data_IF_472173602379
#
_entry.id   IF_472173602379
#
_cell.length_a   1.000
_cell.length_b   1.000
_cell.length_c   1.000
_cell.angle_alpha   90.00
_cell.angle_beta   90.00
_cell.angle_gamma   90.00
#
_symmetry.space_group_name_H-M   'P 1'
#
loop_
_entity.id
_entity.type
_entity.pdbx_description
1 polymer ?
#
# COMPACT_ATOMS: atom_id res chain seq x y z
N UNK A 1 42.08 28.29 29.96
CA UNK A 1 41.40 26.72 30.13
C UNK A 1 41.57 26.18 28.67
N UNK A 2 42.32 24.71 29.35
CA UNK A 2 42.59 23.91 28.38
C UNK A 2 41.77 22.83 27.89
N UNK A 3 41.50 22.56 26.22
CA UNK A 3 40.16 21.98 25.74
C UNK A 3 40.07 20.57 26.43
N UNK A 4 40.48 20.23 26.93
CA UNK A 4 40.14 18.94 28.15
C UNK A 4 39.47 19.28 28.76
N UNK A 5 38.52 20.10 29.27
CA UNK A 5 37.60 20.24 30.41
C UNK A 5 36.40 20.48 29.88
N UNK A 6 36.06 20.75 28.31
CA UNK A 6 35.34 20.77 27.88
C UNK A 6 34.26 19.30 27.74
N UNK A 7 35.35 18.68 27.40
CA UNK A 7 34.32 16.94 26.99
C UNK A 7 33.87 16.39 28.18
N UNK A 8 34.02 16.69 29.58
CA UNK A 8 33.84 16.13 30.85
C UNK A 8 32.22 16.25 30.78
N UNK A 9 31.72 17.67 30.47
CA UNK A 9 30.52 18.20 30.94
C UNK A 9 29.06 17.75 30.09
N UNK A 10 29.58 16.99 28.54
CA UNK A 10 28.51 16.21 27.85
C UNK A 10 28.24 14.82 28.27
N UNK A 11 29.23 13.87 28.91
CA UNK A 11 29.10 12.87 29.31
C UNK A 11 28.07 12.07 30.08
N UNK A 12 27.19 13.26 30.98
CA UNK A 12 26.19 12.79 31.52
C UNK A 12 24.97 13.09 31.77
N UNK A 13 24.50 13.24 30.67
CA UNK A 13 22.88 13.88 29.74
C UNK A 13 22.33 12.94 28.64
N UNK A 14 22.83 11.70 28.83
CA UNK A 14 21.52 10.36 28.49
C UNK A 14 20.49 10.50 29.65
N UNK A 15 19.88 12.00 29.77
CA UNK A 15 18.79 11.59 30.51
C UNK A 15 17.54 10.48 29.87
N UNK A 16 17.08 9.27 30.70
CA UNK A 16 16.53 8.74 29.79
C UNK A 16 14.60 9.32 29.33
N UNK A 17 14.90 9.32 28.32
CA UNK A 17 13.62 9.91 27.53
C UNK A 17 12.18 9.59 28.14
N UNK A 18 12.06 10.83 28.45
CA UNK A 18 10.62 10.39 29.10
C UNK A 18 9.59 9.28 27.95
N UNK A 19 8.63 8.73 28.42
CA UNK A 19 7.08 8.55 27.83
C UNK A 19 6.44 9.07 26.03
N UNK A 20 6.43 10.05 26.16
CA UNK A 20 6.32 11.27 25.45
C UNK A 20 6.93 11.84 23.97
N UNK A 21 8.20 11.56 24.82
CA UNK A 21 9.34 12.09 23.68
C UNK A 21 9.48 10.77 22.68
N UNK A 22 9.48 9.47 23.31
CA UNK A 22 9.46 8.33 22.73
C UNK A 22 8.20 8.03 22.20
N UNK A 23 7.03 8.35 22.23
CA UNK A 23 5.96 8.26 21.48
C UNK A 23 6.40 9.01 20.17
N UNK A 24 6.90 10.31 20.11
CA UNK A 24 6.84 11.20 19.24
C UNK A 24 8.00 10.51 18.35
N UNK A 25 9.07 9.99 19.25
CA UNK A 25 9.94 9.20 18.25
C UNK A 25 9.63 8.53 17.13
N UNK A 26 8.74 7.76 17.86
CA UNK A 26 8.04 6.24 17.65
C UNK A 26 7.27 6.93 16.02
N UNK A 27 6.36 7.96 16.43
CA UNK A 27 5.48 8.36 15.23
C UNK A 27 6.25 8.77 14.00
N UNK A 28 7.72 9.08 13.93
CA UNK A 28 8.23 9.36 12.70
C UNK A 28 7.73 8.32 11.59
N UNK A 29 7.26 7.10 12.00
CA UNK A 29 6.96 5.74 10.70
C UNK A 29 5.74 5.59 11.07
N UNK A 30 5.03 6.19 10.08
CA UNK A 30 3.30 5.11 10.39
C UNK A 30 3.03 4.03 10.64
N UNK A 31 2.43 3.13 11.66
CA UNK A 31 2.40 2.37 11.82
C UNK A 31 2.18 1.04 10.92
N UNK A 32 1.60 1.11 10.05
CA UNK A 32 1.05 0.45 8.59
C UNK A 32 2.10 0.16 7.84
N UNK A 33 3.04 1.29 7.58
CA UNK A 33 4.45 1.07 6.97
C UNK A 33 5.42 0.09 7.83
N UNK A 34 5.41 0.64 9.31
CA UNK A 34 6.39 -0.33 10.09
C UNK A 34 5.89 -1.60 10.27
N UNK A 35 4.53 -2.10 10.34
CA UNK A 35 4.23 -3.32 9.90
C UNK A 35 4.90 -4.27 8.67
N UNK A 36 4.73 -3.45 7.59
CA UNK A 36 5.60 -3.72 6.51
C UNK A 36 6.87 -3.72 6.45
N UNK A 37 7.64 -2.94 7.09
CA UNK A 37 8.73 -3.24 7.39
C UNK A 37 9.23 -4.98 8.13
N UNK A 38 8.31 -4.67 9.86
CA UNK A 38 8.49 -6.50 9.91
C UNK A 38 8.27 -7.61 9.49
N UNK A 39 7.39 -7.28 8.23
CA UNK A 39 6.59 -8.23 7.58
C UNK A 39 7.78 -8.59 6.28
N UNK A 40 8.83 -7.75 6.32
CA UNK A 40 9.96 -7.65 5.07
C UNK A 40 11.36 -8.67 5.84
N UNK A 41 11.18 -7.97 7.34
CA UNK A 41 12.38 -8.17 8.00
C UNK A 41 12.06 -9.46 8.76
N UNK A 42 11.20 -10.23 8.80
CA UNK A 42 10.72 -11.68 8.74
C UNK A 42 11.21 -12.31 7.64
N UNK A 43 10.88 -11.93 6.74
CA UNK A 43 11.26 -12.38 5.41
C UNK A 43 12.62 -13.04 5.10
N UNK A 44 13.37 -11.54 5.22
CA UNK A 44 14.82 -11.75 5.24
C UNK A 44 15.28 -12.48 6.47
N UNK A 45 15.05 -12.61 7.38
CA UNK A 45 15.61 -13.25 8.58
C UNK A 45 15.15 -14.78 8.56
N UNK A 46 13.89 -15.24 7.67
CA UNK A 46 14.26 -16.58 7.12
C UNK A 46 14.87 -16.80 6.58
N UNK A 47 15.10 -16.35 4.99
CA UNK A 47 15.93 -16.58 4.14
C UNK A 47 17.48 -16.67 4.60
N UNK A 48 18.02 -15.85 5.53
CA UNK A 48 19.05 -15.53 6.43
C UNK A 48 19.45 -17.19 7.35
N UNK A 49 18.04 -17.50 7.53
CA UNK A 49 18.40 -19.12 8.65
C UNK A 49 18.26 -20.26 7.61
N UNK A 50 17.32 -19.80 6.40
CA UNK A 50 17.80 -21.34 5.43
C UNK A 50 18.70 -21.18 4.99
N UNK A 51 19.40 -20.56 4.66
CA UNK A 51 20.75 -20.30 4.06
C UNK A 51 21.98 -19.87 5.06
N UNK A 52 21.97 -20.40 6.60
CA UNK A 52 23.03 -20.23 7.48
C UNK A 52 24.27 -20.67 6.74
N UNK A 53 24.68 -21.72 6.22
CA UNK A 53 25.49 -22.72 5.82
C UNK A 53 26.67 -21.15 4.91
N UNK A 54 25.80 -20.65 4.46
CA UNK A 54 26.07 -19.88 2.82
C UNK A 54 26.71 -18.41 3.62
N UNK A 55 25.73 -18.14 4.65
CA UNK A 55 25.90 -16.65 5.18
C UNK A 55 26.42 -16.90 6.83
N UNK A 56 27.18 -17.38 7.34
CA UNK A 56 27.44 -17.59 8.50
C UNK A 56 27.77 -16.58 9.54
N UNK A 57 27.31 -16.14 10.44
CA UNK A 57 26.71 -15.26 11.41
C UNK A 57 26.55 -14.20 10.97
N UNK A 58 25.55 -13.84 10.22
CA UNK A 58 24.95 -13.01 9.89
C UNK A 58 23.74 -12.32 10.88
N UNK A 59 23.20 -13.76 11.64
CA UNK A 59 22.06 -13.70 12.54
C UNK A 59 23.21 -14.27 13.96
N UNK A 60 22.68 -13.65 14.94
CA UNK A 60 22.78 -14.84 15.48
C UNK A 60 22.18 -15.87 16.23
N UNK A 61 22.74 -16.87 16.79
CA UNK A 61 22.29 -18.48 16.89
C UNK A 61 20.92 -18.17 17.90
N UNK A 62 21.16 -17.13 18.88
CA UNK A 62 19.78 -17.41 19.58
C UNK A 62 18.87 -16.94 18.90
N UNK A 63 18.62 -15.96 17.69
CA UNK A 63 17.84 -15.41 17.01
C UNK A 63 17.18 -16.42 15.89
N UNK A 64 18.16 -17.47 15.41
CA UNK A 64 18.42 -18.27 14.89
C UNK A 64 17.11 -19.63 15.52
N UNK A 65 18.05 -19.79 16.50
CA UNK A 65 16.87 -20.78 17.61
C UNK A 65 15.71 -20.65 17.72
N UNK A 66 15.20 -19.33 18.19
CA UNK A 66 14.34 -18.34 18.45
C UNK A 66 13.00 -18.78 17.19
N UNK A 67 13.47 -18.19 15.80
CA UNK A 67 13.13 -18.35 14.60
C UNK A 67 12.88 -19.61 14.24
N UNK A 68 13.19 -20.35 14.19
CA UNK A 68 13.02 -22.08 13.83
C UNK A 68 11.79 -22.46 14.97
N UNK A 69 11.70 -22.10 16.09
CA UNK A 69 10.99 -22.68 17.15
C UNK A 69 9.07 -21.72 16.32
N UNK A 70 9.40 -20.48 16.52
CA UNK A 70 8.52 -19.66 15.79
C UNK A 70 7.80 -19.94 14.08
N UNK A 71 8.60 -20.60 13.43
CA UNK A 71 8.64 -21.23 11.77
C UNK A 71 7.44 -22.35 12.46
N UNK A 72 8.24 -23.68 13.14
CA UNK A 72 7.28 -24.38 13.66
C UNK A 72 5.82 -24.47 14.00
N UNK A 73 5.58 -23.34 14.98
CA UNK A 73 4.17 -22.67 15.53
C UNK A 73 3.58 -22.24 14.52
N UNK A 74 3.87 -21.17 13.16
CA UNK A 74 3.35 -21.27 12.49
C UNK A 74 2.75 -22.00 11.61
N UNK A 75 3.86 -23.36 11.02
CA UNK A 75 3.49 -24.31 9.80
C UNK A 75 2.28 -24.93 11.28
N UNK A 76 1.80 -25.23 12.19
CA UNK A 76 0.88 -25.93 12.67
C UNK A 76 -0.39 -24.78 12.81
N UNK A 77 -0.25 -23.69 12.60
CA UNK A 77 -1.77 -22.76 12.18
C UNK A 77 -2.59 -23.13 10.96
N UNK A 78 -3.75 -23.60 11.52
CA UNK A 78 -5.07 -23.39 10.15
C UNK A 78 -5.33 -22.45 10.13
N UNK A 79 -6.09 -21.89 8.71
CA UNK A 79 -6.96 -21.22 8.61
C UNK A 79 -8.51 -21.33 8.93
N UNK A 80 -9.41 -20.61 9.13
CA UNK A 80 -10.99 -21.36 9.56
C UNK A 80 -11.67 -22.48 8.55
N UNK A 81 -11.04 -22.61 7.50
CA UNK A 81 -11.05 -23.43 6.40
C UNK A 81 -10.45 -24.55 6.33
N UNK A 82 -9.42 -24.95 7.39
CA UNK A 82 -8.89 -25.98 7.83
C UNK A 82 -7.23 -26.23 6.93
N UNK A 83 -7.31 -25.10 5.82
CA UNK A 83 -6.03 -25.14 5.01
C UNK A 83 -4.61 -24.27 6.13
N UNK A 84 -3.95 -24.75 5.59
CA UNK A 84 -2.42 -24.07 5.88
C UNK A 84 -2.09 -22.42 6.45
N UNK A 85 -2.21 -21.88 7.28
CA UNK A 85 -2.37 -20.41 7.54
C UNK A 85 -1.07 -19.94 6.85
N UNK A 86 -1.07 -18.99 6.20
CA UNK A 86 0.33 -18.04 5.53
C UNK A 86 0.48 -16.99 6.37
N UNK A 87 0.62 -16.83 7.58
CA UNK A 87 0.30 -15.83 8.44
C UNK A 87 1.01 -16.24 9.54
N UNK A 88 2.60 -15.40 9.51
CA UNK A 88 3.73 -16.00 10.11
C UNK A 88 3.64 -15.03 11.35
N UNK A 89 2.65 -15.25 12.32
CA UNK A 89 2.71 -14.38 13.42
C UNK A 89 3.74 -14.67 14.75
N UNK A 90 4.26 -15.48 15.21
CA UNK A 90 4.97 -15.92 15.83
C UNK A 90 6.24 -15.51 15.23
N UNK A 91 6.84 -16.08 14.08
CA UNK A 91 7.76 -15.32 13.42
C UNK A 91 8.15 -13.65 13.31
N UNK A 92 7.16 -12.97 13.70
CA UNK A 92 6.39 -11.69 13.59
C UNK A 92 6.84 -11.22 15.04
N UNK A 93 6.54 -11.90 15.97
CA UNK A 93 6.66 -11.49 17.18
C UNK A 93 7.80 -11.69 17.65
N UNK A 94 8.83 -12.74 17.12
CA UNK A 94 10.64 -12.76 17.52
C UNK A 94 11.13 -11.83 17.05
N UNK A 95 10.86 -11.53 15.83
CA UNK A 95 11.14 -10.24 15.02
C UNK A 95 11.18 -8.68 15.64
N UNK A 96 9.92 -8.52 15.67
CA UNK A 96 9.77 -7.54 16.75
C UNK A 96 10.33 -7.28 18.28
N UNK A 97 10.23 -8.38 18.84
CA UNK A 97 11.08 -8.62 20.17
C UNK A 97 12.60 -8.21 19.98
N UNK A 98 13.47 -8.71 19.25
CA UNK A 98 14.44 -8.51 18.29
C UNK A 98 15.20 -6.84 18.26
N UNK A 99 13.90 -6.69 17.73
CA UNK A 99 13.89 -5.08 17.26
C UNK A 99 14.01 -4.23 18.45
N UNK A 100 12.94 -4.84 19.33
CA UNK A 100 12.78 -3.83 20.67
C UNK A 100 13.56 -4.01 21.42
N UNK A 101 14.49 -5.24 21.49
CA UNK A 101 16.17 -5.22 22.60
C UNK A 101 16.74 -4.19 21.74
N UNK A 102 17.15 -3.70 20.47
CA UNK A 102 18.38 -3.02 20.32
C UNK A 102 18.47 -2.26 20.70
N UNK A 103 19.69 -2.33 21.78
CA UNK A 103 20.50 -1.02 22.47
C UNK A 103 21.74 -0.78 21.39
N UNK A 104 21.37 1.17 21.11
CA UNK A 104 22.22 1.40 19.63
C UNK A 104 23.59 1.89 20.60
N UNK A 105 24.07 1.43 21.54
CA UNK A 105 25.36 1.67 22.86
C UNK A 105 25.89 0.04 22.47
N UNK A 106 25.02 -1.07 22.36
CA UNK A 106 25.77 -2.03 22.98
C UNK A 106 25.01 -3.44 21.64
N UNK A 107 26.70 -3.42 20.61
CA UNK A 107 26.53 -4.36 19.49
C UNK A 107 25.86 -5.59 19.24
N UNK A 108 26.38 -6.33 20.66
CA UNK A 108 25.69 -7.54 21.04
C UNK A 108 24.29 -7.52 20.76
N UNK A 109 23.83 -6.51 21.21
CA UNK A 109 21.93 -6.55 21.17
C UNK A 109 21.21 -6.63 19.42
N UNK A 110 22.31 -6.04 18.87
CA UNK A 110 21.67 -6.23 17.36
C UNK A 110 21.24 -7.83 16.56
N UNK A 111 20.15 -8.02 16.22
CA UNK A 111 19.65 -8.69 15.26
C UNK A 111 20.66 -9.24 14.49
N UNK A 112 21.09 -8.39 13.49
CA UNK A 112 21.93 -8.48 12.51
C UNK A 112 23.67 -8.18 12.74
N UNK A 113 24.76 -9.35 12.73
CA UNK A 113 25.71 -8.38 12.29
C UNK A 113 26.24 -7.98 10.97
N UNK A 114 26.19 -6.58 10.76
CA UNK A 114 26.67 -6.08 9.65
C UNK A 114 27.58 -5.87 9.36
N UNK A 115 29.08 -6.56 9.73
CA UNK A 115 30.08 -6.30 9.24
C UNK A 115 30.31 -8.52 8.09
N UNK A 116 29.22 -8.61 8.61
CA UNK A 116 28.81 -10.73 7.81
C UNK A 116 27.96 -10.04 6.82
N UNK A 117 26.91 -8.68 6.82
CA UNK A 117 25.70 -8.52 6.21
C UNK A 117 26.84 -8.22 4.67
N UNK A 118 26.78 -8.85 3.86
CA UNK A 118 27.72 -8.57 2.62
C UNK A 118 26.48 -8.22 1.65
N UNK A 119 26.91 -7.62 0.24
CA UNK A 119 26.03 -7.34 -0.77
C UNK A 119 25.02 -8.64 -1.59
N UNK A 120 26.25 -10.04 -1.46
CA UNK A 120 25.50 -11.38 -2.41
C UNK A 120 24.43 -11.64 -1.48
N UNK A 121 24.73 -11.39 0.41
CA UNK A 121 23.71 -11.91 0.88
C UNK A 121 22.61 -11.49 0.87
N UNK A 122 22.32 -9.79 0.64
CA UNK A 122 20.98 -9.25 0.49
C UNK A 122 20.40 -9.55 -1.59
N UNK A 123 21.62 -9.80 -1.70
CA UNK A 123 21.17 -9.92 -3.67
C UNK A 123 20.66 -11.30 -3.63
N UNK A 124 21.18 -11.84 -3.19
CA UNK A 124 20.31 -13.65 -2.59
C UNK A 124 18.96 -13.49 -2.11
N UNK A 125 18.68 -13.03 -1.50
CA UNK A 125 17.40 -12.51 -0.71
C UNK A 125 16.47 -11.84 -1.54
N UNK A 126 17.08 -10.61 -2.39
CA UNK A 126 16.37 -10.06 -3.36
C UNK A 126 15.77 -10.65 -5.03
N UNK A 127 16.87 -12.10 -5.12
CA UNK A 127 16.62 -12.91 -6.14
C UNK A 127 15.11 -14.35 -5.97
N UNK A 128 15.02 -14.48 -4.45
CA UNK A 128 13.92 -14.98 -4.28
C UNK A 128 12.30 -13.83 -4.57
N UNK A 129 12.17 -13.00 -4.75
CA UNK A 129 10.95 -11.88 -5.12
C UNK A 129 10.55 -12.16 -7.06
N UNK A 130 9.81 -13.46 -6.99
CA UNK A 130 9.26 -13.61 -8.52
C UNK A 130 7.57 -13.80 -7.61
N UNK A 131 6.98 -13.79 -8.95
CA UNK A 131 5.44 -14.33 -9.35
C UNK A 131 5.17 -14.49 -10.31
N UNK A 132 4.25 -15.44 -10.23
CA UNK A 132 3.74 -16.15 -11.30
C UNK A 132 2.25 -15.54 -12.22
N UNK A 133 2.41 -14.95 -13.13
CA UNK A 133 1.52 -13.53 -14.09
C UNK A 133 1.06 -14.93 -14.90
N UNK A 134 -0.07 -14.93 -14.94
CA UNK A 134 -0.74 -16.12 -16.31
C UNK A 134 -1.15 -14.53 -17.57
N UNK A 135 -0.31 -15.52 -18.62
CA UNK A 135 -0.91 -14.48 -19.63
C UNK A 135 -1.97 -14.89 -20.61
N UNK A 136 -2.80 -14.33 -20.73
CA UNK A 136 -3.69 -14.53 -21.70
C UNK A 136 -3.47 -14.03 -22.95
N UNK A 137 -3.58 -15.02 -23.85
CA UNK A 137 -2.92 -14.30 -25.56
C UNK A 137 -4.88 -14.59 -25.75
N UNK A 138 -5.06 -13.74 -26.63
CA UNK A 138 -6.51 -13.38 -27.58
C UNK A 138 -6.04 -14.09 -29.31
N UNK A 139 -6.35 -15.50 -29.04
CA UNK A 139 -5.94 -15.65 -30.78
C UNK A 139 -7.38 -15.22 -31.72
N UNK A 140 -6.82 -14.38 -32.09
CA UNK A 140 -8.01 -13.86 -33.36
C UNK A 140 -8.02 -15.45 -33.97
N UNK A 141 -9.45 -15.66 -34.36
CA UNK A 141 -9.59 -16.74 -35.50
C UNK A 141 -9.73 -16.38 -36.93
N UNK A 142 -8.29 -17.36 -37.74
CA UNK A 142 -8.43 -17.47 -38.80
C UNK A 142 -9.74 -17.33 -39.70
N UNK A 143 -9.54 -16.54 -40.29
CA UNK A 143 -10.88 -16.01 -41.27
C UNK A 143 -11.64 -16.73 -42.20
N UNK A 144 -11.66 -18.12 -41.76
CA UNK A 144 -12.54 -19.17 -42.16
C UNK A 144 -13.22 -20.17 -41.78
N UNK A 145 -13.76 -19.57 -40.27
CA UNK A 145 -14.73 -20.27 -39.86
C UNK A 145 -15.58 -19.22 -39.24
N UNK A 146 -16.95 -19.76 -39.55
CA UNK A 146 -18.34 -18.41 -39.19
C UNK A 146 -18.67 -18.89 -37.64
N UNK A 147 -18.08 -19.27 -36.54
CA UNK A 147 -18.61 -19.34 -35.16
C UNK A 147 -17.19 -18.68 -34.18
N UNK A 148 -17.65 -17.42 -33.82
CA UNK A 148 -16.75 -16.38 -32.94
C UNK A 148 -16.46 -17.41 -31.74
N UNK A 149 -15.92 -18.77 -31.66
CA UNK A 149 -15.05 -19.04 -30.31
C UNK A 149 -13.70 -18.75 -30.12
N UNK A 150 -13.67 -17.22 -29.40
CA UNK A 150 -12.30 -16.77 -28.70
C UNK A 150 -11.65 -18.46 -28.03
N UNK A 151 -11.21 -18.75 -28.43
CA UNK A 151 -10.02 -19.48 -27.39
C UNK A 151 -9.46 -18.88 -26.70
N UNK A 152 -9.29 -18.84 -25.69
CA UNK A 152 -8.40 -18.07 -24.65
C UNK A 152 -7.13 -18.81 -23.85
N UNK A 153 -6.37 -19.18 -24.60
CA UNK A 153 -4.87 -19.64 -24.48
C UNK A 153 -4.16 -19.28 -22.87
N UNK A 154 -4.32 -19.49 -21.95
CA UNK A 154 -4.05 -19.38 -20.60
C UNK A 154 -2.21 -20.23 -20.66
N UNK A 155 -1.01 -18.84 -20.58
CA UNK A 155 0.13 -19.95 -20.03
C UNK A 155 0.60 -19.02 -18.81
N UNK A 156 1.22 -19.58 -18.14
CA UNK A 156 1.59 -18.78 -16.44
C UNK A 156 3.57 -18.96 -17.01
N UNK A 157 3.72 -17.44 -16.31
CA UNK A 157 4.99 -17.49 -16.50
C UNK A 157 5.53 -16.89 -15.28
N UNK A 158 6.83 -17.22 -14.53
CA UNK A 158 7.45 -16.37 -14.07
C UNK A 158 8.07 -15.65 -13.51
N UNK A 159 8.02 -13.90 -13.65
CA UNK A 159 8.44 -13.22 -13.70
C UNK A 159 9.15 -12.58 -12.30
N UNK A 160 9.94 -11.71 -12.24
CA UNK A 160 10.65 -11.19 -11.05
C UNK A 160 9.19 -9.91 -10.34
N UNK A 161 9.41 -9.69 -9.22
CA UNK A 161 8.53 -8.67 -8.56
C UNK A 161 9.05 -7.25 -9.26
N UNK A 162 8.15 -6.75 -8.90
CA UNK A 162 8.33 -5.41 -9.50
C UNK A 162 9.07 -4.11 -8.69
N UNK A 163 9.64 -3.03 -8.77
CA UNK A 163 10.64 -2.38 -8.53
C UNK A 163 10.06 -1.70 -6.69
N UNK A 164 8.76 -1.70 -6.90
CA UNK A 164 8.02 -1.55 -5.31
C UNK A 164 8.27 -2.47 -4.33
N UNK A 165 8.31 -3.76 -4.73
CA UNK A 165 8.84 -4.76 -3.33
C UNK A 165 10.31 -4.95 -3.17
N UNK A 166 11.39 -4.72 -4.95
CA UNK A 166 12.75 -4.24 -3.91
C UNK A 166 13.04 -3.21 -2.72
N UNK A 167 12.19 -2.04 -3.48
CA UNK A 167 12.45 -0.73 -2.55
C UNK A 167 11.50 -0.95 -1.47
N UNK A 168 10.57 -1.85 -1.01
CA UNK A 168 10.60 -1.77 0.28
C UNK A 168 11.66 -2.65 0.89
N UNK A 169 12.06 -3.94 0.30
CA UNK A 169 13.44 -5.07 0.96
C UNK A 169 14.34 -3.88 1.46
N UNK A 170 14.55 -2.83 0.73
CA UNK A 170 15.93 -1.77 0.91
C UNK A 170 15.34 -1.05 1.97
N UNK A 171 14.35 -0.08 1.99
CA UNK A 171 13.72 0.46 3.24
C UNK A 171 13.30 -0.13 4.46
N UNK A 172 12.99 -1.53 4.70
CA UNK A 172 13.07 -2.44 5.87
C UNK A 172 14.37 -2.64 6.08
N UNK A 173 15.51 -2.74 5.23
CA UNK A 173 16.64 -3.28 5.45
C UNK A 173 17.66 -1.58 6.85
N UNK A 174 17.01 -0.33 5.60
CA UNK A 174 17.67 0.81 5.92
C UNK A 174 16.50 0.85 7.48
N UNK A 175 15.84 0.62 7.65
CA UNK A 175 14.53 0.76 8.98
C UNK A 175 15.91 0.15 9.97
N UNK A 176 16.62 -1.57 10.09
CA UNK A 176 17.21 -2.50 10.98
C UNK A 176 18.50 -1.24 11.50
N UNK A 177 19.30 -0.78 9.95
CA UNK A 177 19.89 0.10 9.89
C UNK A 177 20.24 1.70 11.14
N UNK A 178 18.90 2.28 11.15
CA UNK A 178 18.11 3.11 12.28
C UNK A 178 18.35 2.74 13.50
N UNK A 179 17.29 1.36 13.38
CA UNK A 179 17.02 0.94 14.48
C UNK A 179 18.34 0.39 15.88
N UNK A 180 19.36 0.15 15.03
CA UNK A 180 20.65 -0.39 15.53
C UNK A 180 21.25 0.91 15.34
N UNK A 181 21.62 2.15 15.00
CA UNK A 181 22.26 3.52 15.17
C UNK A 181 23.17 3.59 14.05
N UNK A 182 22.98 2.64 13.34
CA UNK A 182 24.19 2.71 11.83
C UNK A 182 23.71 3.34 10.66
N UNK A 183 24.91 4.33 10.67
CA UNK A 183 24.66 5.08 9.14
C UNK A 183 24.88 4.30 8.03
N UNK A 184 24.11 4.65 7.25
CA UNK A 184 24.23 4.11 5.80
C UNK A 184 26.08 4.02 4.97
N UNK A 185 26.19 4.95 5.79
CA UNK A 185 28.18 5.73 5.35
C UNK A 185 29.42 6.03 6.38
N UNK A 186 28.74 5.56 8.02
CA UNK A 186 29.32 4.94 8.76
C UNK A 186 30.76 4.14 9.04
N UNK A 187 29.99 3.09 8.33
CA UNK A 187 31.23 2.31 7.83
C UNK A 187 31.75 2.16 6.67
N UNK A 188 32.97 2.00 6.52
CA UNK A 188 33.45 1.51 5.01
C UNK A 188 32.68 -0.02 4.20
N UNK A 189 32.32 -0.45 5.30
CA UNK A 189 31.67 -2.01 4.48
C UNK A 189 30.02 -1.63 4.30
N UNK A 190 29.57 -0.88 5.54
CA UNK A 190 28.22 -0.48 5.19
C UNK A 190 27.78 0.57 3.66
N UNK A 191 28.86 1.52 3.72
CA UNK A 191 28.97 2.41 2.38
C UNK A 191 28.84 1.59 1.20
N UNK A 192 29.78 0.44 1.50
CA UNK A 192 29.94 -0.43 0.28
C UNK A 192 28.75 -1.27 -0.24
N UNK A 193 27.99 -1.63 1.00
CA UNK A 193 26.84 -2.51 0.47
C UNK A 193 25.70 -1.67 0.16
N UNK A 194 25.60 -0.45 0.19
CA UNK A 194 24.50 0.67 0.18
C UNK A 194 24.94 1.11 -1.27
N UNK A 195 25.54 0.95 -1.67
CA UNK A 195 26.40 1.26 -3.02
C UNK A 195 26.35 0.29 -3.89
N UNK A 196 26.03 -0.88 -4.00
CA UNK A 196 26.23 -1.86 -4.27
C UNK A 196 24.29 -2.39 -4.62
N UNK A 197 23.75 -1.76 -3.61
CA UNK A 197 22.21 -2.01 -3.60
C UNK A 197 22.15 -0.96 -4.64
N UNK A 198 22.07 0.28 -4.30
CA UNK A 198 21.50 0.90 -5.63
C UNK A 198 22.09 1.06 -7.18
N UNK A 199 23.04 0.47 -7.42
CA UNK A 199 23.35 -0.18 -8.82
C UNK A 199 22.52 -1.31 -9.28
N UNK A 200 22.49 -2.46 -7.93
CA UNK A 200 21.88 -3.41 -8.42
C UNK A 200 20.39 -3.05 -8.31
N UNK A 201 19.83 -2.43 -7.62
CA UNK A 201 18.05 -1.85 -8.27
C UNK A 201 18.19 -0.97 -9.42
N UNK A 202 19.30 -0.16 -9.48
CA UNK A 202 18.90 0.66 -11.50
C UNK A 202 19.05 -0.60 -12.39
N UNK A 203 19.84 -1.26 -11.93
CA UNK A 203 20.13 -2.71 -13.03
C UNK A 203 18.91 -3.92 -13.18
N UNK A 204 18.28 -3.90 -12.34
CA UNK A 204 16.66 -4.34 -12.04
C UNK A 204 15.83 -3.78 -12.79
N UNK A 205 15.84 -2.34 -12.46
CA UNK A 205 14.71 -2.27 -13.09
C UNK A 205 14.68 -1.79 -14.55
N UNK A 206 15.65 -2.06 -15.21
CA UNK A 206 15.85 -1.93 -16.54
C UNK A 206 16.09 -3.32 -17.37
N UNK A 207 16.16 -4.03 -16.18
CA UNK A 207 15.95 -5.82 -17.13
C UNK A 207 14.64 -5.98 -16.89
N UNK A 208 13.92 -5.93 -15.57
CA UNK A 208 12.72 -6.00 -15.60
C UNK A 208 11.95 -5.33 -16.53
N UNK A 209 11.73 -4.53 -16.95
CA UNK A 209 11.56 -3.32 -17.84
C UNK A 209 11.32 -4.29 -19.74
N UNK A 210 12.54 -4.82 -19.88
CA UNK A 210 13.38 -5.50 -20.82
C UNK A 210 12.00 -6.57 -21.21
N UNK A 211 12.33 -7.53 -19.99
CA UNK A 211 12.23 -8.83 -19.78
C UNK A 211 10.54 -8.51 -19.75
N UNK A 212 9.70 -7.88 -19.47
CA UNK A 212 7.70 -6.87 -19.87
C UNK A 212 7.56 -7.03 -20.70
N UNK A 213 8.70 -5.78 -21.66
CA UNK A 213 8.28 -5.69 -23.23
C UNK A 213 8.66 -7.01 -23.86
N UNK A 214 9.71 -7.68 -23.81
CA UNK A 214 9.74 -9.22 -24.88
C UNK A 214 8.17 -10.03 -24.30
N UNK A 215 8.24 -10.50 -23.18
CA UNK A 215 7.23 -11.05 -23.07
C UNK A 215 5.56 -10.42 -23.88
N UNK A 216 5.51 -9.20 -24.07
CA UNK A 216 4.70 -8.44 -24.68
C UNK A 216 3.66 -8.21 -23.44
N UNK A 217 3.78 -7.89 -22.49
CA UNK A 217 3.49 -7.86 -21.49
C UNK A 217 3.44 -5.82 -20.98
N UNK A 218 2.24 -5.21 -20.66
CA UNK A 218 2.55 -4.27 -19.75
C UNK A 218 3.25 -3.82 -18.72
N UNK A 219 4.22 -2.94 -18.69
CA UNK A 219 4.75 -2.80 -17.10
C UNK A 219 3.81 -1.78 -16.44
N UNK A 220 2.81 -2.19 -16.73
CA UNK A 220 1.74 -1.41 -15.37
C UNK A 220 1.52 -1.66 -14.68
N UNK A 221 2.08 -1.11 -13.25
CA UNK A 221 2.29 -2.07 -12.15
C UNK A 221 0.71 -1.39 -11.40
N UNK A 222 0.20 -2.08 -10.71
CA UNK A 222 -1.40 -1.64 -9.67
C UNK A 222 -2.62 -2.33 -10.57
N UNK A 223 -3.75 -1.24 -10.29
CA UNK A 223 -4.64 -1.76 -10.60
C UNK A 223 -5.12 -0.77 -11.81
N UNK A 224 -5.48 -1.23 -12.69
CA UNK A 224 -6.15 -0.76 -14.13
C UNK A 224 -7.40 0.34 -13.99
N UNK A 225 -7.13 1.80 -14.71
CA UNK A 225 -7.83 2.67 -14.51
C UNK A 225 -9.60 2.60 -14.90
N UNK A 226 -10.23 2.98 -13.89
CA UNK A 226 -11.77 2.60 -13.89
C UNK A 226 -12.11 3.58 -15.40
N UNK A 227 -12.78 3.04 -16.09
CA UNK A 227 -13.44 3.82 -17.24
C UNK A 227 -14.63 4.54 -16.96
N UNK A 228 -14.73 5.92 -17.09
CA UNK A 228 -15.58 6.55 -16.72
C UNK A 228 -17.30 5.81 -16.80
N UNK A 229 -17.43 5.06 -17.74
CA UNK A 229 -18.86 4.25 -18.34
C UNK A 229 -19.02 3.29 -17.26
N UNK A 230 -17.61 2.58 -16.60
CA UNK A 230 -17.88 2.01 -15.65
C UNK A 230 -18.37 2.50 -14.15
N UNK A 231 -17.27 4.07 -14.15
CA UNK A 231 -17.80 4.50 -13.15
C UNK A 231 -19.29 4.67 -12.67
N UNK A 232 -19.90 5.27 -13.81
CA UNK A 232 -21.18 5.73 -13.76
C UNK A 232 -22.27 4.39 -13.68
N UNK A 233 -21.81 3.45 -14.08
CA UNK A 233 -22.78 1.95 -14.08
C UNK A 233 -22.69 1.52 -12.46
N UNK A 234 -21.39 1.92 -12.08
CA UNK A 234 -21.47 1.31 -10.64
C UNK A 234 -22.19 2.26 -9.72
N UNK A 235 -22.14 3.39 -9.92
CA UNK A 235 -22.90 4.36 -9.30
C UNK A 235 -24.22 4.48 -9.30
N UNK A 236 -24.54 4.32 -10.70
CA UNK A 236 -26.30 3.74 -10.89
C UNK A 236 -26.36 2.73 -10.37
N UNK A 237 -25.87 1.59 -10.13
CA UNK A 237 -26.69 0.44 -9.35
C UNK A 237 -26.28 0.43 -7.77
N UNK A 238 -25.59 1.52 -7.45
CA UNK A 238 -25.57 1.58 -5.74
C UNK A 238 -26.68 2.81 -5.71
N UNK A 239 -27.04 3.96 -6.29
CA UNK A 239 -27.65 4.83 -6.29
C UNK A 239 -29.51 3.74 -6.12
N UNK A 240 -29.21 3.23 -6.67
CA UNK A 240 -30.41 2.23 -6.00
C UNK A 240 -30.83 1.53 -5.35
N UNK A 241 -29.80 0.97 -4.79
CA UNK A 241 -29.85 0.13 -3.45
C UNK A 241 -30.39 0.98 -2.20
N UNK A 242 -30.80 0.19 -1.57
CA UNK A 242 -31.46 0.16 -0.14
C UNK A 242 -30.79 -0.18 0.81
N UNK A 243 -29.70 -1.01 0.46
CA UNK A 243 -28.49 -1.39 1.43
C UNK A 243 -27.73 0.00 2.02
N UNK A 244 -27.94 0.22 3.54
CA UNK A 244 -26.85 0.54 3.98
C UNK A 244 -25.14 0.58 3.50
N UNK A 245 -24.69 -0.20 3.19
CA UNK A 245 -23.44 -0.73 3.36
C UNK A 245 -23.28 0.07 1.73
N UNK A 246 -24.58 -0.44 0.70
CA UNK A 246 -24.48 -0.29 -0.60
C UNK A 246 -24.06 1.85 -0.50
N UNK A 247 -25.35 1.98 0.00
CA UNK A 247 -25.02 3.53 0.49
C UNK A 247 -24.26 4.37 0.60
N UNK A 248 -23.25 3.77 1.49
CA UNK A 248 -21.68 4.32 2.44
C UNK A 248 -20.80 3.96 1.27
N UNK A 249 -21.14 2.42 0.29
CA UNK A 249 -20.01 2.89 -0.67
C UNK A 249 -20.39 3.30 -1.64
N UNK A 250 -21.90 4.15 -1.97
CA UNK A 250 -22.12 5.13 -3.12
C UNK A 250 -21.22 6.42 -2.93
N UNK A 251 -21.73 7.22 -1.89
CA UNK A 251 -20.85 8.28 -0.94
C UNK A 251 -19.37 7.86 -1.02
N UNK A 252 -18.84 6.97 -1.11
CA UNK A 252 -17.49 6.51 -0.90
C UNK A 252 -17.13 6.89 -2.36
N UNK A 253 -17.29 6.00 -3.46
CA UNK A 253 -17.23 6.04 -4.49
C UNK A 253 -17.26 7.41 -5.35
N UNK A 254 -18.26 8.15 -5.06
CA UNK A 254 -18.16 9.60 -5.48
C UNK A 254 -17.47 10.48 -4.78
N UNK A 255 -17.33 10.04 -3.61
CA UNK A 255 -15.70 11.18 -3.02
C UNK A 255 -14.65 11.16 -3.25
N UNK A 256 -13.81 9.92 -3.58
CA UNK A 256 -12.88 9.13 -4.14
C UNK A 256 -12.59 9.27 -5.66
N UNK A 257 -13.55 9.51 -6.49
CA UNK A 257 -13.70 9.76 -7.54
C UNK A 257 -13.32 11.42 -8.12
N UNK A 258 -14.43 11.87 -7.30
CA UNK A 258 -14.81 13.80 -7.27
C UNK A 258 -13.51 14.21 -6.69
N UNK A 259 -12.61 13.91 -6.10
CA UNK A 259 -11.37 13.99 -5.35
C UNK A 259 -10.27 14.01 -5.57
N UNK A 260 -10.18 12.95 -5.99
CA UNK A 260 -9.38 12.15 -6.93
C UNK A 260 -8.38 11.81 -5.99
N UNK A 261 -8.92 11.41 -4.45
CA UNK A 261 -8.06 11.47 -3.47
C UNK A 261 -7.59 9.82 -3.28
N UNK A 262 -6.64 9.34 -2.03
CA UNK A 262 -6.72 8.35 -1.76
C UNK A 262 -7.45 7.52 -1.18
N UNK A 263 -8.13 6.50 -1.14
CA UNK A 263 -9.47 6.16 -0.52
C UNK A 263 -9.60 5.96 0.95
N UNK A 264 -7.96 5.58 1.57
CA UNK A 264 -7.42 6.05 3.11
C UNK A 264 -8.18 7.51 3.58
N UNK A 265 -7.61 8.35 2.47
CA UNK A 265 -8.27 10.12 2.83
C UNK A 265 -9.70 10.06 3.22
N UNK A 266 -10.57 9.30 1.77
CA UNK A 266 -11.96 9.73 1.89
C UNK A 266 -12.67 9.11 3.02
N UNK A 267 -12.05 7.59 3.75
CA UNK A 267 -13.14 7.07 4.80
C UNK A 267 -12.56 7.77 5.94
N UNK A 268 -11.41 7.99 6.03
CA UNK A 268 -11.17 8.84 7.29
C UNK A 268 -11.38 10.37 7.87
N UNK A 269 -12.45 10.52 6.42
CA UNK A 269 -12.94 12.08 6.84
C UNK A 269 -13.76 12.12 7.63
N UNK A 270 -13.78 13.11 8.60
CA UNK A 270 -14.40 13.60 9.63
C UNK A 270 -16.12 14.91 9.51
N UNK A 271 -16.93 14.41 10.00
CA UNK A 271 -18.30 15.48 9.22
C UNK A 271 -17.95 16.47 9.52
N UNK A 272 -17.06 17.08 10.49
CA UNK A 272 -16.80 18.37 10.46
C UNK A 272 -15.62 19.13 8.89
N UNK A 273 -15.35 18.37 8.44
CA UNK A 273 -14.47 18.84 7.22
C UNK A 273 -15.39 18.81 6.17
N UNK A 274 -16.65 18.93 6.35
CA UNK A 274 -17.61 18.53 5.17
C UNK A 274 -18.41 20.08 5.80
N UNK A 275 -19.13 21.14 4.60
CA UNK A 275 -19.43 22.07 4.18
C UNK A 275 -19.96 21.97 3.31
N UNK A 276 -21.10 23.29 3.20
CA UNK A 276 -22.04 23.39 2.08
C UNK A 276 -21.71 24.87 2.10
N UNK A 277 -21.18 25.29 0.33
CA UNK A 277 -21.31 26.68 0.19
C UNK A 277 -22.08 26.81 -1.49
N UNK A 278 -22.92 27.42 -1.60
CA UNK A 278 -23.90 27.55 -2.50
C UNK A 278 -24.63 26.51 -3.30
N UNK A 279 -23.79 25.49 -4.15
CA UNK A 279 -24.72 24.61 -4.90
C UNK A 279 -23.54 23.71 -4.91
N UNK A 280 -22.68 23.54 -3.97
CA UNK A 280 -21.38 22.78 -4.00
C UNK A 280 -21.21 22.16 -2.21
N UNK A 281 -20.64 21.07 -2.13
CA UNK A 281 -20.28 20.07 -0.88
C UNK A 281 -18.63 20.42 -0.67
N UNK A 282 -18.75 21.16 -0.28
CA UNK A 282 -16.94 21.89 0.08
C UNK A 282 -16.59 20.23 1.15
N UNK A 283 -15.53 19.97 0.70
CA UNK A 283 -14.73 19.22 1.45
C UNK A 283 -13.29 19.23 2.03
N UNK A 284 -12.85 19.33 2.91
CA UNK A 284 -11.31 19.68 3.69
C UNK A 284 -10.79 18.51 3.70
N UNK A 285 -9.60 18.08 3.08
CA UNK A 285 -8.85 16.95 3.50
C UNK A 285 -8.19 17.37 4.48
N UNK A 286 -8.31 16.25 5.72
CA UNK A 286 -7.09 16.12 6.50
C UNK A 286 -5.78 15.48 6.09
N UNK A 287 -4.53 15.06 6.69
CA UNK A 287 -3.74 14.84 6.65
C UNK A 287 -3.52 13.53 5.81
N UNK A 288 -2.71 13.42 4.92
CA UNK A 288 -2.38 12.63 3.58
C UNK A 288 -0.88 12.40 4.12
N UNK A 289 -0.56 10.80 2.95
CA UNK A 289 1.13 10.54 2.47
C UNK A 289 1.43 11.61 1.87
N UNK A 290 1.06 12.87 1.51
CA UNK A 290 1.82 13.71 0.55
C UNK A 290 2.12 15.04 1.59
N UNK A 291 0.75 15.25 2.53
CA UNK A 291 0.59 15.88 3.50
C UNK A 291 0.88 15.50 5.35
N UNK A 292 1.19 15.60 5.42
CA UNK A 292 1.14 14.35 6.89
C UNK A 292 0.90 15.79 8.00
N UNK A 293 1.52 16.97 7.74
CA UNK A 293 0.97 17.72 8.39
C UNK A 293 0.00 18.24 8.55
N UNK A 294 -0.79 17.84 7.36
CA UNK A 294 -2.42 18.74 6.91
C UNK A 294 -2.60 20.22 6.68
N UNK A 295 -1.15 20.48 6.19
CA UNK A 295 -1.81 22.03 6.15
C UNK A 295 -1.80 22.89 4.59
N UNK A 296 -1.27 21.49 3.45
CA UNK A 296 -1.93 22.29 2.25
C UNK A 296 -3.11 22.54 2.49
N UNK A 297 -4.24 22.10 2.62
CA UNK A 297 -5.30 22.02 1.77
C UNK A 297 -6.09 22.57 3.02
N UNK A 298 -5.85 23.10 4.10
CA UNK A 298 -6.67 23.92 5.37
C UNK A 298 -7.22 25.11 4.49
N UNK A 299 -6.73 25.65 3.50
CA UNK A 299 -7.54 26.98 3.02
C UNK A 299 -7.54 26.85 1.70
N UNK A 300 -8.19 25.53 0.94
CA UNK A 300 -8.20 25.12 -0.14
C UNK A 300 -9.31 23.75 -0.29
N UNK A 301 -10.42 23.70 0.23
CA UNK A 301 -11.35 22.14 0.01
C UNK A 301 -11.73 22.02 -1.21
N UNK A 302 -12.26 21.07 -1.48
CA UNK A 302 -12.54 20.57 -2.36
C UNK A 302 -14.20 20.86 -2.62
N UNK A 303 -14.41 21.37 -3.78
CA UNK A 303 -15.63 21.61 -4.34
C UNK A 303 -16.54 20.72 -4.96
N UNK A 304 -17.09 20.40 -4.90
CA UNK A 304 -18.00 18.93 -5.02
C UNK A 304 -19.67 19.42 -5.40
N UNK A 305 -19.82 19.95 -7.00
CA UNK A 305 -21.13 20.71 -7.59
C UNK A 305 -21.53 19.28 -7.50
N UNK A 306 -23.43 19.95 -7.64
CA UNK A 306 -24.43 19.16 -7.49
C UNK A 306 -24.12 18.86 -9.40
N UNK A 307 -24.53 17.37 -9.66
CA UNK A 307 -25.01 16.85 -11.20
C UNK A 307 -26.09 16.29 -11.37
N UNK A 308 -27.77 17.45 -11.71
CA UNK A 308 -28.58 17.49 -11.45
C UNK A 308 -28.89 16.21 -12.96
N UNK A 309 -28.10 16.25 -13.78
CA UNK A 309 -28.68 15.80 -15.39
C UNK A 309 -28.34 14.11 -15.32
N UNK A 310 -27.48 13.85 -13.67
CA UNK A 310 -27.13 12.80 -13.70
C UNK A 310 -26.98 12.19 -11.75
N UNK A 311 -28.23 11.90 -11.14
CA UNK A 311 -28.40 11.79 -9.99
C UNK A 311 -27.67 10.36 -9.05
N UNK A 312 -27.33 9.83 -10.27
CA UNK A 312 -26.42 8.84 -9.84
C UNK A 312 -24.79 9.11 -9.40
N UNK A 313 -24.44 9.97 -10.06
CA UNK A 313 -22.92 10.48 -10.26
C UNK A 313 -23.21 12.03 -9.07
N UNK A 314 -24.22 12.20 -8.42
CA UNK A 314 -24.20 13.28 -7.88
C UNK A 314 -24.02 13.43 -6.38
N UNK A 315 -22.56 14.01 -6.01
CA UNK A 315 -22.12 13.65 -4.76
C UNK A 315 -22.76 14.18 -3.74
N UNK A 316 -23.27 15.33 -3.77
CA UNK A 316 -24.24 15.87 -2.63
C UNK A 316 -25.76 14.96 -2.69
N UNK A 317 -26.42 14.84 -3.48
CA UNK A 317 -27.35 13.98 -3.61
C UNK A 317 -26.99 12.69 -2.49
N UNK A 318 -25.82 11.79 -2.98
CA UNK A 318 -25.20 10.86 -2.41
C UNK A 318 -25.38 11.32 -0.84
N UNK A 319 -24.60 12.16 -0.75
CA UNK A 319 -24.57 12.77 0.63
C UNK A 319 -25.37 12.61 1.60
N UNK A 320 -26.23 13.61 1.16
CA UNK A 320 -28.26 13.68 1.75
C UNK A 320 -28.44 12.20 1.94
N UNK A 321 -28.61 11.22 1.01
CA UNK A 321 -29.19 9.69 1.22
C UNK A 321 -28.25 9.69 2.00
N UNK A 322 -26.93 9.56 2.10
CA UNK A 322 -26.11 8.90 3.28
C UNK A 322 -26.53 9.72 4.89
N UNK A 323 -26.70 10.69 4.85
CA UNK A 323 -26.95 11.28 6.26
C UNK A 323 -28.29 10.66 6.58
N UNK A 324 -29.24 10.90 5.81
CA UNK A 324 -30.66 10.45 6.16
C UNK A 324 -30.68 8.91 6.16
N UNK A 325 -29.77 7.78 5.67
CA UNK A 325 -30.23 6.61 6.23
C UNK A 325 -28.78 6.78 7.57
N UNK A 326 -27.93 7.70 8.02
CA UNK A 326 -26.97 7.90 9.01
C UNK A 326 -27.38 8.53 10.43
N UNK A 327 -28.57 9.06 10.58
CA UNK A 327 -28.26 10.46 10.78
C UNK A 327 -27.67 10.52 12.11
N UNK A 328 -27.22 9.56 12.75
CA UNK A 328 -26.34 9.86 14.29
C UNK A 328 -25.55 9.77 13.65
N UNK A 329 -24.54 10.51 12.56
CA UNK A 329 -23.28 11.17 12.76
C UNK A 329 -23.68 12.16 12.80
N UNK A 330 -24.84 13.06 12.36
CA UNK A 330 -25.25 14.45 12.73
C UNK A 330 -24.57 14.95 13.59
N UNK A 331 -24.80 14.21 15.27
CA UNK A 331 -24.60 14.34 16.25
C UNK A 331 -23.31 14.66 16.79
N UNK A 332 -22.27 14.08 16.58
CA UNK A 332 -21.17 13.81 16.64
C UNK A 332 -20.08 14.70 16.12
N UNK A 333 -18.39 14.87 17.55
CA UNK A 333 -17.70 14.88 16.32
C UNK A 333 -16.94 12.92 15.74
N UNK A 334 -17.46 12.58 14.61
CA UNK A 334 -17.40 11.30 14.32
C UNK A 334 -16.49 11.46 12.82
N UNK A 335 -15.86 10.22 12.51
CA UNK A 335 -15.73 9.94 11.29
C UNK A 335 -17.10 9.79 10.30
N UNK A 336 -17.17 10.51 8.92
CA UNK A 336 -18.42 10.28 8.04
C UNK A 336 -19.04 8.90 7.92
N UNK A 337 -17.73 7.78 7.93
CA UNK A 337 -18.01 6.26 7.46
C UNK A 337 -17.73 5.95 9.04
N UNK A 338 -19.35 5.23 9.60
CA UNK A 338 -19.20 4.43 10.72
C UNK A 338 -18.61 3.67 11.19
N UNK A 339 -18.23 2.66 11.78
CA UNK A 339 -17.93 1.29 12.20
C UNK A 339 -15.89 1.51 12.41
N UNK A 340 -16.08 0.10 11.76
CA UNK A 340 -14.44 -0.15 11.86
C UNK A 340 -14.00 -0.91 10.39
N UNK A 341 -12.50 -0.88 10.32
CA UNK A 341 -12.48 -0.94 9.29
C UNK A 341 -13.05 -0.43 7.94
N UNK A 342 -13.08 0.48 7.40
CA UNK A 342 -14.14 1.38 6.83
C UNK A 342 -13.54 1.35 5.26
N UNK A 343 -12.46 1.10 5.23
CA UNK A 343 -11.45 1.36 4.13
C UNK A 343 -12.01 -0.67 3.27
N UNK A 344 -11.81 -1.51 4.33
CA UNK A 344 -11.80 -3.11 3.58
C UNK A 344 -13.52 -3.07 3.11
N UNK A 345 -14.16 -2.62 4.20
CA UNK A 345 -15.76 -3.15 3.88
C UNK A 345 -16.08 -2.30 2.40
N UNK A 346 -15.83 -1.05 2.02
CA UNK A 346 -16.58 -0.12 1.63
C UNK A 346 -15.17 -1.21 0.03
N UNK A 347 -14.14 -1.08 0.10
CA UNK A 347 -13.13 -2.17 -0.90
C UNK A 347 -13.93 -3.58 -1.09
N UNK A 348 -15.19 -4.21 -0.34
CA UNK A 348 -15.81 -5.23 -0.60
C UNK A 348 -16.73 -5.16 -1.40
N UNK A 349 -17.45 -4.28 -0.88
CA UNK A 349 -19.02 -4.23 -1.45
C UNK A 349 -18.68 -3.35 -2.76
N UNK A 350 -17.67 -3.16 -3.06
CA UNK A 350 -17.50 -2.52 -4.63
C UNK A 350 -16.91 -3.53 -5.30
N UNK A 351 -15.91 -4.46 -4.70
CA UNK A 351 -15.54 -5.47 -5.55
C UNK A 351 -16.78 -6.68 -5.95
N UNK A 352 -17.41 -6.87 -4.83
CA UNK A 352 -18.82 -7.73 -4.88
C UNK A 352 -19.23 -7.63 -6.05
N UNK A 353 -20.06 -6.12 -5.90
CA UNK A 353 -20.88 -5.71 -7.32
C UNK A 353 -20.13 -6.06 -8.54
N UNK A 354 -18.56 -5.33 -8.92
CA UNK A 354 -18.23 -5.86 -9.90
C UNK A 354 -17.79 -6.94 -10.49
N UNK A 355 -17.82 -8.17 -9.53
CA UNK A 355 -17.36 -9.17 -9.64
C UNK A 355 -19.06 -10.22 -9.31
N UNK A 356 -20.16 -9.44 -9.32
CA UNK A 356 -20.87 -10.66 -9.18
C UNK A 356 -21.60 -11.34 -10.13
N UNK A 357 -21.52 -12.23 -10.68
CA UNK A 357 -21.78 -13.24 -11.96
C UNK A 357 -22.88 -12.25 -12.98
N UNK A 358 -23.96 -11.25 -12.59
CA UNK A 358 -25.20 -10.85 -12.66
C UNK A 358 -24.10 -9.11 -13.77
N UNK A 359 -23.23 -9.00 -13.26
CA UNK A 359 -22.70 -7.70 -13.47
C UNK A 359 -21.37 -7.78 -14.62
N UNK A 360 -20.26 -9.21 -13.64
CA UNK A 360 -18.85 -9.56 -14.78
C UNK A 360 -19.30 -9.21 -15.71
N UNK A 361 -19.48 -9.59 -16.74
CA UNK A 361 -19.91 -9.23 -18.15
C UNK A 361 -19.78 -7.95 -19.00
N UNK A 362 -20.70 -7.89 -18.02
CA UNK A 362 -21.15 -5.80 -18.33
C UNK A 362 -20.26 -5.31 -17.87
N UNK A 363 -19.30 -5.19 -17.14
CA UNK A 363 -18.15 -4.48 -16.37
C UNK A 363 -17.07 -4.89 -17.38
N UNK A 364 -16.85 -6.13 -18.11
CA UNK A 364 -15.73 -6.64 -18.54
C UNK A 364 -15.71 -5.52 -20.45
N UNK A 365 -17.54 -5.52 -21.00
CA UNK A 365 -17.69 -5.21 -21.93
C UNK A 365 -17.51 -3.36 -21.92
N UNK A 366 -17.96 -2.83 -20.45
CA UNK A 366 -17.23 -1.35 -20.46
C UNK A 366 -15.78 -0.98 -20.50
N UNK A 367 -14.98 -2.03 -20.39
CA UNK A 367 -13.54 -2.05 -20.51
C UNK A 367 -12.94 -1.90 -19.27
N UNK A 368 -13.94 -2.63 -18.11
CA UNK A 368 -13.05 -2.55 -16.67
C UNK A 368 -12.69 -4.11 -16.50
N UNK A 369 -11.44 -4.33 -16.44
CA UNK A 369 -11.24 -5.87 -15.78
C UNK A 369 -11.45 -6.31 -14.03
N UNK A 370 -12.61 -6.93 -14.17
CA UNK A 370 -13.30 -7.21 -12.77
C UNK A 370 -12.17 -7.76 -11.77
N UNK A 371 -11.09 -8.74 -11.91
CA UNK A 371 -10.15 -8.92 -11.31
C UNK A 371 -9.20 -7.99 -11.02
N UNK A 372 -9.32 -7.37 -11.46
CA UNK A 372 -7.91 -6.19 -11.35
C UNK A 372 -8.78 -5.01 -10.68
N UNK A 373 -10.30 -4.76 -10.50
CA UNK A 373 -10.43 -3.96 -10.10
C UNK A 373 -10.35 -4.12 -8.81
N UNK A 374 -10.00 -2.64 -8.03
CA UNK A 374 -10.38 -2.11 -6.63
C UNK A 374 -9.88 -0.54 -6.67
N UNK A 375 -10.03 0.09 -5.41
CA UNK A 375 -10.08 1.39 -5.14
C UNK A 375 -9.00 2.68 -5.79
N UNK A 376 -7.89 1.93 -6.05
CA UNK A 376 -6.89 2.58 -6.90
C UNK A 376 -7.22 2.97 -8.08
N UNK A 377 -8.28 1.60 -8.15
CA UNK A 377 -8.26 1.94 -9.97
C UNK A 377 -9.73 2.89 -10.32
N UNK A 378 -10.32 3.83 -9.08
CA UNK A 378 -11.25 4.71 -9.17
C UNK A 378 -10.31 5.85 -9.36
N UNK A 379 -9.40 6.18 -8.84
CA UNK A 379 -8.49 7.46 -8.21
C UNK A 379 -7.80 7.55 -9.62
N UNK A 380 -7.28 6.73 -10.21
CA UNK A 380 -6.75 6.49 -11.27
C UNK A 380 -7.50 6.32 -12.95
N UNK A 381 -8.73 6.05 -12.54
CA UNK A 381 -9.93 6.39 -13.54
C UNK A 381 -10.12 7.74 -13.67
N UNK A 382 -10.65 8.41 -12.45
CA UNK A 382 -10.63 9.96 -12.32
C UNK A 382 -9.51 10.78 -13.04
N UNK A 383 -8.29 10.59 -12.34
CA UNK A 383 -7.36 10.57 -13.10
C UNK A 383 -7.10 10.91 -14.85
N UNK A 384 -7.11 9.45 -15.20
CA UNK A 384 -7.01 9.35 -16.80
C UNK A 384 -8.45 10.51 -17.39
N UNK A 385 -9.40 10.19 -16.90
CA UNK A 385 -10.57 11.07 -17.49
C UNK A 385 -10.65 12.57 -17.45
N UNK A 386 -10.02 13.10 -16.04
CA UNK A 386 -9.97 14.40 -16.31
C UNK A 386 -8.49 14.70 -16.74
N UNK A 387 -7.69 13.98 -17.09
CA UNK A 387 -6.78 14.37 -18.27
C UNK A 387 -6.72 14.12 -19.39
N UNK A 388 -7.81 13.25 -19.90
CA UNK A 388 -7.45 12.47 -21.08
C UNK A 388 -9.20 12.65 -22.01
N UNK A 389 -10.40 12.57 -21.20
CA UNK A 389 -11.33 12.37 -21.59
C UNK A 389 -12.10 13.32 -21.26
N UNK A 390 -11.98 14.22 -21.25
CA UNK A 390 -12.91 15.70 -21.51
C UNK A 390 -11.83 16.88 -22.26
N UNK A 391 -12.58 17.63 -23.17
CA UNK A 391 -12.73 18.55 -23.36
C UNK A 391 -12.25 19.46 -22.50
N UNK A 392 -11.11 20.46 -22.49
CA UNK A 392 -11.15 21.63 -21.60
C UNK A 392 -10.97 20.93 -20.07
N UNK A 393 -10.66 19.77 -19.81
CA UNK A 393 -10.11 19.12 -18.56
C UNK A 393 -9.10 20.00 -17.70
N UNK A 394 -8.96 20.04 -16.55
CA UNK A 394 -7.72 21.02 -15.62
C UNK A 394 -6.29 20.41 -16.17
N UNK A 395 -5.51 21.30 -16.01
CA UNK A 395 -4.08 21.53 -16.12
C UNK A 395 -3.52 19.86 -15.32
N UNK A 396 -2.40 18.82 -15.66
CA UNK A 396 -2.80 18.00 -15.05
C UNK A 396 -1.81 17.94 -13.35
N UNK A 397 -1.06 19.24 -13.84
CA UNK A 397 0.01 19.86 -12.63
C UNK A 397 -1.66 20.09 -11.23
N UNK A 398 -2.66 20.46 -11.86
CA UNK A 398 -4.23 20.66 -10.68
C UNK A 398 -4.71 19.04 -10.33
N UNK A 399 -3.97 17.90 -11.42
CA UNK A 399 -4.96 16.84 -10.88
C UNK A 399 -3.75 15.95 -10.04
N UNK A 400 -2.34 16.32 -10.48
CA UNK A 400 -1.71 15.48 -9.54
C UNK A 400 -1.23 16.15 -8.13
N UNK A 401 -1.59 16.97 -7.21
CA UNK A 401 -1.69 17.23 -5.99
C UNK A 401 -1.97 16.41 -5.07
#
# INVERSE_FOLDING_TARGET
>A
MAPSEVNGLFDGLEEAMDNETQAILQARIAPTTRGNYFSMIVRLFHYLQENVELYPGVLSQDLIADLREADLQDSQKRTKRGAPSKRRDASKKVVVNAIKSIDSQDPSTFPINFDNLTFNCFAGFLKTFKKTVVKRSRQTPSAAQDEEVTTVVTSSVTIRLGAGSFSAACSALAFIFTECGIEKDGTPAAKHLWKQIALYMKGTQRTGAREWQALGLCTIEGKDPMPFVAYVRLASILARSQDPEHVAAHLFLLLDWNMVSRAENAVNSHMDLFGIFDDALLVYLGPSKGDQEGTKHIDHPWHLYTVPENPAICPVLAFAKYLMCHPQILNGECKIFDGSSQYERMNAVLKEIVRSDEHYEEFAKLGLQPEYFGTHSIRKGSITHGSCGVVNGPPIPSICI
#
